data_IF_665960030485
#
_entry.id   IF_665960030485
#
_cell.length_a   1.000
_cell.length_b   1.000
_cell.length_c   1.000
_cell.angle_alpha   90.00
_cell.angle_beta   90.00
_cell.angle_gamma   90.00
#
_symmetry.space_group_name_H-M   'P 1'
#
loop_
_entity.id
_entity.type
_entity.pdbx_description
1 polymer ?
#
# COMPACT_ATOMS: atom_id res chain seq x y z
N UNK A 1 34.43 34.10 -34.46
CA UNK A 1 34.95 33.26 -34.45
C UNK A 1 34.95 32.38 -32.84
N UNK A 2 33.68 32.13 -32.12
CA UNK A 2 33.89 32.49 -30.46
C UNK A 2 35.10 30.89 -29.93
N UNK A 3 35.86 32.06 -29.61
CA UNK A 3 36.86 30.94 -28.49
C UNK A 3 35.99 30.35 -27.47
N UNK A 4 35.53 28.98 -27.69
CA UNK A 4 35.23 28.15 -26.74
C UNK A 4 36.14 28.12 -25.65
N UNK A 5 36.36 28.82 -24.54
CA UNK A 5 37.33 29.35 -23.72
C UNK A 5 37.64 27.05 -22.64
N UNK A 6 38.32 26.75 -22.42
CA UNK A 6 38.83 25.62 -21.60
C UNK A 6 37.91 25.28 -20.39
N UNK A 7 37.75 26.10 -19.73
CA UNK A 7 36.70 26.61 -18.69
C UNK A 7 35.40 26.11 -18.75
N UNK A 8 35.18 26.40 -19.88
CA UNK A 8 32.95 26.25 -20.48
C UNK A 8 33.17 24.24 -20.32
N UNK A 9 33.94 23.86 -20.95
CA UNK A 9 33.87 22.39 -21.11
C UNK A 9 34.03 21.58 -19.39
N UNK A 10 34.96 22.22 -18.92
CA UNK A 10 35.17 21.73 -17.13
C UNK A 10 33.90 21.99 -16.49
N UNK A 11 33.66 23.39 -16.62
CA UNK A 11 32.01 23.99 -16.00
C UNK A 11 30.57 22.94 -16.80
N UNK A 12 30.54 22.72 -17.66
CA UNK A 12 29.53 21.85 -18.15
C UNK A 12 29.85 20.53 -17.44
N UNK A 13 30.79 19.89 -17.39
CA UNK A 13 30.70 18.55 -16.71
C UNK A 13 30.73 18.27 -15.35
N UNK A 14 31.29 19.27 -14.58
CA UNK A 14 30.39 19.24 -12.94
C UNK A 14 29.05 19.98 -12.81
N UNK A 15 28.51 20.75 -13.61
CA UNK A 15 27.12 20.91 -13.78
C UNK A 15 26.36 19.36 -13.78
N UNK A 16 26.63 18.66 -14.80
CA UNK A 16 26.33 17.20 -15.02
C UNK A 16 26.15 16.50 -14.29
N UNK A 17 27.55 16.57 -13.55
CA UNK A 17 27.85 16.02 -12.30
C UNK A 17 26.64 15.73 -10.77
N UNK A 18 26.74 17.46 -10.56
CA UNK A 18 25.71 17.68 -10.04
C UNK A 18 24.68 17.16 -9.90
N UNK A 19 23.92 17.07 -11.37
CA UNK A 19 22.19 16.83 -11.55
C UNK A 19 22.15 15.17 -11.48
N UNK A 20 23.26 14.63 -11.65
CA UNK A 20 23.06 13.39 -11.67
C UNK A 20 23.09 12.93 -10.30
N UNK A 21 23.57 13.58 -9.35
CA UNK A 21 23.75 13.53 -8.31
C UNK A 21 22.42 13.39 -7.07
N UNK A 22 21.83 14.64 -7.65
CA UNK A 22 20.11 14.63 -7.29
C UNK A 22 19.04 13.31 -7.07
N UNK A 23 19.63 12.60 -8.24
CA UNK A 23 18.34 12.04 -8.72
C UNK A 23 18.23 11.03 -8.54
N UNK A 24 18.71 10.10 -7.27
CA UNK A 24 18.12 8.40 -7.24
C UNK A 24 17.38 8.09 -5.80
N UNK A 25 16.72 9.07 -5.05
CA UNK A 25 16.30 8.37 -3.65
C UNK A 25 14.57 8.73 -4.06
N UNK A 26 14.05 8.87 -5.44
CA UNK A 26 12.29 8.62 -5.51
C UNK A 26 12.31 6.99 -5.21
N UNK A 27 12.70 6.46 -4.13
CA UNK A 27 11.84 5.30 -3.66
C UNK A 27 10.23 5.69 -3.48
N UNK A 28 9.13 5.09 -4.01
CA UNK A 28 7.66 4.82 -3.54
C UNK A 28 7.77 4.83 -2.02
N UNK A 29 7.68 5.78 -1.34
CA UNK A 29 7.21 5.41 0.11
C UNK A 29 6.07 4.13 0.49
N UNK A 30 7.05 3.51 1.29
CA UNK A 30 6.17 2.21 1.40
C UNK A 30 4.92 2.29 1.86
N UNK A 31 3.83 1.90 1.46
CA UNK A 31 2.73 2.23 1.59
C UNK A 31 2.66 1.52 2.82
N UNK A 32 2.81 2.02 4.37
CA UNK A 32 2.46 1.44 5.70
C UNK A 32 0.79 0.70 5.50
N UNK A 33 1.09 -0.24 5.88
CA UNK A 33 -0.62 -1.05 6.19
C UNK A 33 -1.20 -0.88 7.17
N UNK A 34 -2.59 -0.44 7.00
CA UNK A 34 -3.53 -0.01 8.26
C UNK A 34 -3.33 -0.86 9.61
N UNK A 35 -2.72 -0.46 10.47
CA UNK A 35 -2.64 -1.60 11.68
C UNK A 35 -4.61 -2.36 11.88
N UNK A 36 -4.12 -3.56 11.22
CA UNK A 36 -5.23 -4.34 11.82
C UNK A 36 -5.29 -4.62 13.53
N UNK A 37 -6.23 -4.50 13.93
CA UNK A 37 -6.74 -5.05 15.19
C UNK A 37 -7.25 -6.35 14.32
N UNK A 38 -6.18 -7.66 14.91
CA UNK A 38 -7.17 -8.57 14.91
C UNK A 38 -8.84 -9.07 15.98
N UNK A 39 -8.37 -8.72 16.98
CA UNK A 39 -9.52 -8.31 17.85
C UNK A 39 -10.92 -7.87 17.76
N UNK A 40 -10.45 -6.81 17.01
CA UNK A 40 -12.06 -5.98 16.56
C UNK A 40 -12.52 -6.27 15.83
N UNK A 41 -11.74 -6.68 14.83
CA UNK A 41 -12.50 -7.28 13.49
C UNK A 41 -13.04 -8.88 13.55
N UNK A 42 -12.40 -9.63 14.88
CA UNK A 42 -12.75 -11.08 15.16
C UNK A 42 -13.94 -10.58 15.83
N UNK A 43 -14.62 -9.95 16.39
CA UNK A 43 -15.49 -9.59 17.84
C UNK A 43 -16.53 -8.58 16.49
N UNK A 44 -16.44 -8.26 15.66
CA UNK A 44 -17.06 -7.29 14.41
C UNK A 44 -17.66 -8.66 13.67
N UNK A 45 -17.19 -9.91 13.25
CA UNK A 45 -17.37 -10.65 12.71
C UNK A 45 -18.37 -11.93 13.86
N UNK A 46 -17.72 -11.91 15.05
CA UNK A 46 -18.25 -12.61 15.61
C UNK A 46 -19.95 -12.03 15.79
N UNK A 47 -20.36 -10.95 15.90
CA UNK A 47 -21.53 -9.79 16.36
C UNK A 47 -22.44 -10.09 15.23
N UNK A 48 -21.63 -9.95 13.88
CA UNK A 48 -22.58 -10.12 12.37
C UNK A 48 -23.03 -11.82 12.22
N UNK A 49 -22.25 -12.62 12.51
CA UNK A 49 -22.73 -14.36 12.32
C UNK A 49 -22.99 -14.96 13.69
N UNK A 50 -22.93 -14.78 14.95
CA UNK A 50 -23.08 -15.60 15.84
C UNK A 50 -24.17 -14.94 16.69
N UNK A 51 -25.37 -15.75 15.87
CA UNK A 51 -26.70 -15.44 16.02
C UNK A 51 -27.03 -15.93 17.83
N UNK A 52 -26.49 -17.07 18.19
CA UNK A 52 -26.59 -17.53 19.23
C UNK A 52 -25.65 -17.04 20.33
N UNK A 53 -24.73 -16.41 19.99
CA UNK A 53 -23.73 -15.80 21.30
C UNK A 53 -22.84 -16.95 21.49
N UNK A 54 -22.19 -18.80 21.45
CA UNK A 54 -22.17 -19.16 21.28
C UNK A 54 -20.11 -19.62 21.33
N UNK A 55 -20.04 -18.31 20.58
CA UNK A 55 -18.54 -17.84 20.61
C UNK A 55 -18.42 -18.59 19.44
N UNK A 56 -19.13 -19.57 18.74
CA UNK A 56 -18.94 -20.16 17.44
C UNK A 56 -19.64 -20.03 16.35
N UNK A 57 -18.94 -19.90 14.89
CA UNK A 57 -19.62 -19.93 14.17
C UNK A 57 -20.57 -21.22 13.64
N UNK A 58 -21.69 -22.18 13.65
CA UNK A 58 -22.10 -23.16 13.18
C UNK A 58 -22.40 -23.26 11.94
N UNK A 59 -22.36 -24.31 11.15
CA UNK A 59 -22.80 -24.36 9.93
C UNK A 59 -24.34 -23.71 9.17
N UNK A 60 -25.27 -23.61 10.49
CA UNK A 60 -26.70 -23.06 10.45
C UNK A 60 -26.26 -21.53 10.45
N UNK A 61 -25.14 -21.06 10.90
CA UNK A 61 -24.98 -19.76 10.95
C UNK A 61 -24.43 -19.27 9.67
N UNK A 62 -23.20 -19.96 9.05
CA UNK A 62 -22.59 -19.81 7.96
C UNK A 62 -23.33 -19.67 6.99
N UNK A 63 -24.74 -20.92 6.33
CA UNK A 63 -25.43 -20.86 6.11
C UNK A 63 -26.43 -19.48 5.71
N UNK A 64 -26.69 -19.34 6.73
CA UNK A 64 -27.46 -17.57 6.65
C UNK A 64 -26.48 -16.57 6.11
N UNK A 65 -25.20 -16.66 6.23
CA UNK A 65 -24.55 -15.64 6.01
C UNK A 65 -23.83 -15.27 4.82
N UNK A 66 -23.97 -16.93 4.18
CA UNK A 66 -23.37 -17.22 2.93
C UNK A 66 -24.88 -16.62 1.94
N UNK A 67 -26.05 -16.82 2.17
CA UNK A 67 -26.92 -16.27 1.44
C UNK A 67 -27.19 -15.00 0.52
N UNK A 68 -25.79 -13.84 1.88
CA UNK A 68 -25.96 -12.58 1.08
C UNK A 68 -25.34 -13.01 0.17
N UNK A 69 -24.22 -13.60 -0.37
CA UNK A 69 -23.53 -13.36 -1.30
C UNK A 69 -23.58 -13.99 -2.62
N UNK A 70 -24.80 -14.34 -3.02
CA UNK A 70 -25.57 -14.87 -4.44
C UNK A 70 -24.86 -13.23 -5.28
N UNK A 71 -24.32 -13.15 -5.80
CA UNK A 71 -24.14 -12.11 -6.47
C UNK A 71 -24.51 -12.38 -7.74
N UNK A 72 -25.82 -12.54 -8.59
CA UNK A 72 -25.85 -13.60 -9.74
C UNK A 72 -24.80 -12.58 -11.49
N UNK A 73 -24.20 -13.73 -12.13
CA UNK A 73 -23.48 -13.54 -12.83
C UNK A 73 -24.76 -12.95 -13.85
#
# INVERSE_FOLDING_TARGET
MKIASPTYRASALVLAILFCLAGCDRKPTAAKPPALDPAAIAAGAMTAYDSNGDGQISGDELEKAASVVDHPS
#
